data_IF_573669333978
#
_entry.id   IF_573669333978
#
_cell.length_a   1.000
_cell.length_b   1.000
_cell.length_c   1.000
_cell.angle_alpha   90.00
_cell.angle_beta   90.00
_cell.angle_gamma   90.00
#
_symmetry.space_group_name_H-M   'P 1'
#
loop_
_entity.id
_entity.type
_entity.pdbx_description
1 polymer ?
#
# COMPACT_ATOMS: atom_id res chain seq x y z
N UNK A 1 -6.11 21.32 -6.84
CA UNK A 1 -7.19 19.95 -6.67
C UNK A 1 -7.26 19.16 -7.72
N UNK A 2 -7.28 17.74 -7.09
CA UNK A 2 -7.43 16.59 -7.96
C UNK A 2 -8.57 17.20 -9.45
N UNK A 3 -7.91 16.76 -10.16
CA UNK A 3 -8.65 16.62 -11.50
C UNK A 3 -10.34 15.69 -11.37
N UNK A 4 -11.11 16.09 -12.30
CA UNK A 4 -12.29 15.53 -12.81
C UNK A 4 -11.85 13.37 -13.07
N UNK A 5 -10.93 13.72 -13.92
CA UNK A 5 -10.46 12.26 -14.23
C UNK A 5 -10.10 11.53 -12.98
N UNK A 6 -9.53 12.33 -12.37
CA UNK A 6 -8.65 11.42 -11.32
C UNK A 6 -9.85 11.13 -10.29
N UNK A 7 -10.47 12.07 -9.88
CA UNK A 7 -12.07 11.63 -9.05
C UNK A 7 -12.95 10.60 -9.34
N UNK A 8 -12.94 10.37 -10.71
CA UNK A 8 -13.94 9.38 -11.35
C UNK A 8 -12.83 7.96 -11.30
N UNK A 9 -11.44 8.33 -11.75
CA UNK A 9 -10.68 6.73 -11.44
C UNK A 9 -10.56 6.28 -10.24
N UNK A 10 -10.42 7.13 -9.06
CA UNK A 10 -10.36 7.02 -7.28
C UNK A 10 -11.65 6.19 -7.14
N UNK A 11 -13.04 6.84 -7.88
CA UNK A 11 -13.84 6.03 -7.13
C UNK A 11 -14.51 4.84 -7.76
N UNK A 12 -14.02 4.68 -8.88
CA UNK A 12 -14.06 3.23 -9.54
C UNK A 12 -12.86 2.36 -8.91
N UNK A 13 -11.71 2.58 -8.57
CA UNK A 13 -10.22 1.84 -7.54
C UNK A 13 -10.83 1.88 -6.38
N UNK A 14 -11.63 2.28 -5.60
CA UNK A 14 -12.47 2.33 -4.56
C UNK A 14 -13.36 1.15 -4.87
N UNK A 15 -14.25 1.18 -5.35
CA UNK A 15 -15.58 0.29 -5.77
C UNK A 15 -14.92 -1.24 -6.07
N UNK A 16 -13.93 -0.88 -6.85
CA UNK A 16 -13.39 -2.28 -7.31
C UNK A 16 -12.73 -3.24 -5.86
N UNK A 17 -11.79 -2.44 -5.30
CA UNK A 17 -11.42 -2.74 -3.93
C UNK A 17 -12.69 -3.31 -3.28
N UNK A 18 -12.78 -2.37 -3.13
CA UNK A 18 -14.24 -2.70 -1.79
C UNK A 18 -14.79 -3.73 -1.69
N UNK A 19 -16.01 -3.66 -3.42
CA UNK A 19 -16.98 -4.73 -3.18
C UNK A 19 -16.81 -5.78 -4.16
N UNK A 20 -15.96 -5.76 -5.18
CA UNK A 20 -15.19 -6.40 -6.33
C UNK A 20 -14.14 -8.01 -5.82
N UNK A 21 -13.04 -7.24 -5.94
CA UNK A 21 -12.14 -7.81 -5.27
C UNK A 21 -11.49 -7.60 -3.60
N UNK A 22 -12.05 -7.76 -2.49
CA UNK A 22 -12.14 -7.70 -1.60
C UNK A 22 -11.93 -9.10 -0.57
N UNK A 23 -12.77 -10.21 -1.04
CA UNK A 23 -12.70 -11.66 -0.77
C UNK A 23 -11.40 -11.91 -1.73
N UNK A 24 -11.20 -12.05 -2.71
CA UNK A 24 -9.96 -12.12 -3.81
C UNK A 24 -8.52 -11.73 -3.02
N UNK A 25 -8.88 -10.62 -2.72
CA UNK A 25 -7.24 -10.17 -1.90
C UNK A 25 -6.91 -10.64 -0.98
N UNK A 26 -8.33 -10.49 0.00
CA UNK A 26 -8.26 -11.24 1.69
C UNK A 26 -7.60 -12.54 1.70
N UNK A 27 -8.00 -13.51 0.79
CA UNK A 27 -7.49 -14.82 0.78
C UNK A 27 -6.39 -14.49 0.02
N UNK A 28 -5.72 -13.76 -0.94
CA UNK A 28 -4.68 -14.08 -1.81
C UNK A 28 -3.09 -13.72 -0.91
N UNK A 29 -3.54 -12.60 0.12
CA UNK A 29 -2.82 -11.94 0.94
C UNK A 29 -2.80 -12.68 2.65
N UNK A 30 -3.39 -13.87 2.61
CA UNK A 30 -3.24 -14.85 3.83
C UNK A 30 -2.79 -15.89 3.60
N UNK A 31 -2.46 -16.72 4.25
CA UNK A 31 -1.84 -18.29 4.87
C UNK A 31 -2.90 -19.47 4.04
N UNK A 32 -4.21 -19.32 3.72
CA UNK A 32 -5.40 -20.26 3.17
C UNK A 32 -4.96 -20.58 2.21
N UNK A 33 -4.92 -21.80 2.12
CA UNK A 33 -4.48 -22.34 0.54
C UNK A 33 -5.35 -21.96 -0.46
N UNK A 34 -4.47 -21.87 -1.46
CA UNK A 34 -4.72 -21.45 -2.95
C UNK A 34 -4.76 -22.25 -4.14
N UNK A 35 -5.59 -22.27 -5.60
CA UNK A 35 -4.93 -22.61 -6.24
C UNK A 35 -3.49 -22.65 -6.86
N UNK A 36 -3.23 -23.34 -7.82
CA UNK A 36 -1.57 -22.96 -8.09
C UNK A 36 -1.41 -21.66 -9.02
N UNK A 37 -2.67 -21.56 -9.95
CA UNK A 37 -1.93 -19.64 -10.60
C UNK A 37 -2.16 -18.38 -9.38
N UNK A 38 -2.90 -18.66 -8.09
CA UNK A 38 -2.73 -17.83 -6.94
C UNK A 38 -1.90 -17.54 -6.51
N UNK A 39 -1.02 -19.49 -6.11
CA UNK A 39 0.23 -19.06 -5.54
C UNK A 39 1.21 -18.38 -6.00
N UNK A 40 1.21 -18.61 -7.21
CA UNK A 40 2.30 -18.36 -8.26
C UNK A 40 2.12 -16.65 -7.62
N UNK A 41 1.23 -15.73 -8.41
CA UNK A 41 0.54 -14.32 -7.71
C UNK A 41 1.37 -14.16 -6.72
N UNK A 42 0.72 -15.33 -5.39
CA UNK A 42 1.05 -14.54 -3.93
C UNK A 42 2.73 -14.46 -3.69
N UNK A 43 3.53 -15.22 -4.42
CA UNK A 43 5.04 -15.37 -4.63
C UNK A 43 5.42 -14.52 -4.94
N UNK A 44 5.14 -13.52 -5.98
CA UNK A 44 5.31 -12.69 -6.91
C UNK A 44 5.20 -11.64 -6.03
N UNK A 45 3.95 -11.67 -5.39
CA UNK A 45 3.78 -10.35 -4.46
C UNK A 45 4.67 -10.24 -3.35
N UNK A 46 5.00 -11.26 -2.69
CA UNK A 46 5.94 -11.96 -1.62
C UNK A 46 7.45 -11.28 -2.19
N UNK A 47 7.83 -11.71 -2.77
CA UNK A 47 9.00 -11.26 -3.27
C UNK A 47 9.12 -9.67 -4.03
N UNK A 48 8.30 -9.24 -4.44
CA UNK A 48 8.00 -7.57 -4.44
C UNK A 48 8.24 -6.77 -3.47
N UNK A 49 6.88 -7.34 -2.45
CA UNK A 49 7.71 -6.69 -0.75
C UNK A 49 8.63 -7.19 -0.14
N UNK A 50 9.39 -7.90 -0.23
CA UNK A 50 10.40 -7.88 -0.05
C UNK A 50 11.40 -6.93 -0.21
N UNK A 51 11.49 -7.09 -2.34
CA UNK A 51 12.21 -6.37 -2.98
C UNK A 51 11.94 -4.98 -2.19
N UNK A 52 10.70 -4.34 -2.42
CA UNK A 52 10.69 -2.91 -1.53
C UNK A 52 11.36 -2.61 -0.46
N UNK A 53 11.14 -3.77 0.69
CA UNK A 53 11.53 -3.34 1.95
C UNK A 53 12.90 -3.53 2.05
N UNK A 54 13.90 -4.08 1.24
CA UNK A 54 15.30 -4.25 1.24
C UNK A 54 15.77 -3.13 0.43
N UNK A 55 15.49 -2.27 0.02
CA UNK A 55 15.75 -0.74 -0.56
C UNK A 55 15.37 0.14 0.76
N UNK A 56 14.63 -0.35 1.88
CA UNK A 56 14.83 -0.10 3.20
C UNK A 56 16.37 0.16 4.40
N UNK A 57 16.31 0.45 5.25
CA UNK A 57 17.04 0.28 6.49
C UNK A 57 16.25 -1.60 6.88
N UNK A 58 17.45 -1.94 7.40
CA UNK A 58 16.51 -3.64 8.25
C UNK A 58 16.51 -2.87 9.64
N UNK A 59 16.74 -2.02 10.14
CA UNK A 59 16.51 -1.35 11.39
C UNK A 59 15.74 0.07 10.99
N UNK A 60 14.47 0.34 11.27
CA UNK A 60 13.55 1.05 11.03
C UNK A 60 13.18 2.21 12.49
N UNK A 61 14.05 1.56 13.53
CA UNK A 61 13.39 2.14 14.81
C UNK A 61 13.77 3.42 14.89
N UNK A 62 12.82 4.20 15.11
CA UNK A 62 12.66 5.66 15.53
C UNK A 62 12.28 6.49 14.08
N UNK A 63 12.02 5.64 12.98
CA UNK A 63 11.62 6.31 11.66
C UNK A 63 10.06 6.43 11.21
N UNK A 64 9.95 7.10 10.94
CA UNK A 64 8.11 6.97 10.52
C UNK A 64 8.02 6.78 8.73
N UNK A 65 7.08 6.34 8.81
CA UNK A 65 7.00 5.22 7.32
C UNK A 65 5.28 5.47 6.92
N UNK A 66 4.73 5.64 5.65
CA UNK A 66 4.07 6.28 4.97
C UNK A 66 3.72 4.95 3.73
N UNK A 67 2.97 3.74 4.16
CA UNK A 67 2.09 3.01 3.31
C UNK A 67 1.21 3.20 2.52
N UNK A 68 1.76 4.02 1.11
CA UNK A 68 0.43 4.46 0.28
C UNK A 68 -0.83 3.71 -0.76
N UNK A 69 -1.53 2.92 -0.27
CA UNK A 69 -2.08 1.91 -0.46
C UNK A 69 -1.55 0.92 0.11
N UNK A 70 -2.44 0.66 1.58
CA UNK A 70 -1.83 -0.35 1.85
C UNK A 70 -2.39 -1.70 1.82
N UNK A 71 -3.60 -1.93 0.98
CA UNK A 71 -4.42 -2.56 0.91
C UNK A 71 -4.96 -3.48 2.44
N UNK A 72 -4.64 -4.45 2.76
CA UNK A 72 -4.56 -5.69 3.50
C UNK A 72 -3.80 -5.65 4.52
N UNK A 73 -3.13 -4.13 4.23
CA UNK A 73 -1.80 -3.96 5.53
C UNK A 73 -0.48 -4.54 5.67
N UNK A 74 -0.18 -6.04 4.80
CA UNK A 74 0.81 -6.88 5.36
C UNK A 74 2.36 -5.70 5.27
N UNK A 75 3.14 -5.26 4.01
CA UNK A 75 3.71 -4.31 3.87
C UNK A 75 3.79 -3.34 5.24
N UNK A 76 3.21 -2.72 5.52
CA UNK A 76 2.57 -1.90 6.63
C UNK A 76 3.05 -2.50 8.17
N UNK A 77 2.79 -3.33 8.43
CA UNK A 77 3.45 -4.67 9.40
C UNK A 77 4.44 -4.97 9.57
N UNK A 78 4.98 -5.44 8.18
CA UNK A 78 6.87 -6.04 8.30
C UNK A 78 7.63 -4.56 8.41
N UNK A 79 7.05 -3.84 8.02
CA UNK A 79 7.75 -2.27 8.48
C UNK A 79 7.81 -2.31 9.73
N UNK A 80 6.34 -1.95 9.89
CA UNK A 80 6.71 -2.07 11.92
C UNK A 80 7.30 -2.97 12.88
N UNK A 81 7.01 -4.36 12.47
CA UNK A 81 8.32 -5.12 12.49
C UNK A 81 9.62 -4.53 12.48
N UNK A 82 10.07 -4.29 11.98
CA UNK A 82 11.54 -3.55 11.60
C UNK A 82 11.49 -2.40 12.50
N UNK A 83 10.39 -1.99 13.29
CA UNK A 83 10.75 -0.57 14.33
C UNK A 83 10.54 0.77 13.90
N UNK A 84 9.40 0.60 12.59
CA UNK A 84 8.99 1.98 11.95
C UNK A 84 7.71 2.38 12.65
N UNK A 85 7.59 3.63 12.50
CA UNK A 85 5.80 4.11 13.58
C UNK A 85 5.17 4.00 11.93
N UNK A 86 4.01 3.56 11.43
CA UNK A 86 3.22 3.28 10.36
C UNK A 86 1.91 3.83 10.36
N UNK A 87 2.26 5.25 9.32
CA UNK A 87 0.63 5.19 8.79
C UNK A 87 0.35 4.61 7.25
N UNK A 88 -0.38 4.13 7.18
CA UNK A 88 -1.07 3.12 6.30
C UNK A 88 -2.42 3.45 5.90
N UNK A 89 -2.13 3.81 4.30
CA UNK A 89 -3.55 5.04 4.05
C UNK A 89 -3.94 3.67 2.67
N UNK A 90 -5.47 3.56 2.81
CA UNK A 90 -6.70 2.48 1.47
C UNK A 90 -7.74 3.43 1.26
N UNK A 91 -8.34 3.27 0.17
CA UNK A 91 -9.02 3.73 -0.36
C UNK A 91 -10.18 2.79 -0.02
N UNK A 92 -9.95 1.44 0.50
CA UNK A 92 -11.11 0.51 0.65
C UNK A 92 -11.45 0.47 2.40
N UNK A 93 -12.38 1.18 2.93
CA UNK A 93 -12.82 0.31 4.21
C UNK A 93 -12.42 -0.72 4.27
N UNK A 94 -12.89 -2.16 3.34
CA UNK A 94 -12.99 -3.44 3.77
C UNK A 94 -11.76 -4.08 4.00
N UNK A 95 -11.21 -3.26 3.13
CA UNK A 95 -9.73 -3.89 3.25
C UNK A 95 -8.58 -3.33 4.32
N UNK A 96 -9.26 -2.10 4.59
CA UNK A 96 -8.40 -1.31 5.82
C UNK A 96 -8.51 -1.91 7.05
N UNK A 97 -10.19 -2.57 7.49
CA UNK A 97 -10.44 -2.96 8.49
C UNK A 97 -9.85 -4.45 8.44
N UNK A 98 -10.04 -4.94 7.48
CA UNK A 98 -9.06 -6.35 7.44
C UNK A 98 -7.90 -6.20 8.21
N UNK A 99 -6.85 -4.94 7.81
CA UNK A 99 -5.83 -4.82 8.12
C UNK A 99 -5.85 -4.62 9.22
N UNK A 100 -6.38 -3.74 9.79
CA UNK A 100 -7.03 -3.73 11.24
C UNK A 100 -7.20 -4.78 12.33
N UNK A 101 -7.94 -6.36 11.95
CA UNK A 101 -8.20 -7.20 12.30
C UNK A 101 -7.22 -8.43 12.25
N UNK A 102 -6.19 -7.89 11.16
CA UNK A 102 -4.79 -8.72 11.35
C UNK A 102 -3.81 -8.00 12.45
N UNK A 103 -3.68 -7.22 12.40
CA UNK A 103 -2.54 -6.29 13.46
C UNK A 103 -3.29 -6.71 15.07
N UNK A 104 -4.43 -6.61 15.28
CA UNK A 104 -4.71 -6.99 16.10
C UNK A 104 -4.64 -8.52 17.01
N UNK A 105 -4.64 -9.17 15.86
CA UNK A 105 -4.13 -10.75 16.02
C UNK A 105 -2.63 -11.00 16.25
N UNK A 106 -2.02 -10.00 16.11
CA UNK A 106 -0.98 -10.53 16.39
C UNK A 106 -0.63 -9.95 18.11
N UNK A 107 0.66 -10.72 18.76
CA UNK A 107 0.86 -10.77 19.84
C UNK A 107 1.35 -9.23 20.16
N UNK A 108 1.74 -8.70 18.99
CA UNK A 108 3.22 -7.62 18.92
C UNK A 108 2.55 -6.58 19.08
N UNK A 109 3.13 -5.77 20.04
CA UNK A 109 2.75 -4.23 20.33
C UNK A 109 3.23 -3.18 18.96
N UNK A 110 2.90 -3.46 17.70
CA UNK A 110 2.97 -2.49 16.84
C UNK A 110 2.43 -1.63 16.64
N UNK A 111 3.40 -0.04 15.99
CA UNK A 111 3.11 1.17 16.09
C UNK A 111 2.49 1.37 14.22
N UNK A 112 1.01 0.67 14.48
CA UNK A 112 0.64 0.91 13.12
C UNK A 112 -0.92 1.99 13.10
N UNK A 113 -0.94 2.69 12.07
CA UNK A 113 -2.08 3.75 12.22
C UNK A 113 -3.09 3.19 10.68
N UNK A 114 -3.89 2.98 10.67
CA UNK A 114 -4.52 2.76 9.31
C UNK A 114 -5.46 3.17 9.07
N UNK A 115 -5.67 3.74 8.31
CA UNK A 115 -6.40 5.27 8.03
C UNK A 115 -7.48 5.03 6.17
N UNK A 116 -8.71 5.10 6.62
CA UNK A 116 -9.35 5.01 4.90
C UNK A 116 -9.15 6.54 4.53
N UNK A 117 -8.83 7.08 3.07
CA UNK A 117 -8.60 7.74 2.34
C UNK A 117 -7.81 7.72 1.58
N UNK A 118 -8.04 8.62 0.92
CA UNK A 118 -6.83 9.10 -0.30
C UNK A 118 -5.58 9.68 -0.27
N UNK A 119 -4.34 7.98 -0.87
CA UNK A 119 -3.39 8.77 -0.10
C UNK A 119 -2.96 10.24 -0.60
N UNK A 120 -3.50 10.84 -1.85
CA UNK A 120 -2.84 12.11 -2.21
C UNK A 120 -3.51 13.61 -1.36
N UNK A 121 -5.08 13.33 -0.98
CA UNK A 121 -5.12 14.46 0.07
C UNK A 121 -5.18 14.09 0.85
N UNK A 122 -4.47 13.64 2.30
CA UNK A 122 -4.29 13.61 3.66
C UNK A 122 -3.32 14.37 3.55
N UNK A 123 -3.19 15.02 4.91
CA UNK A 123 -2.51 15.78 5.61
C UNK A 123 -1.94 15.40 6.58
N UNK A 124 -1.10 14.46 6.43
CA UNK A 124 -0.44 13.33 7.36
C UNK A 124 1.30 14.13 8.10
N UNK A 125 1.30 15.26 7.68
CA UNK A 125 2.70 15.40 7.87
C UNK A 125 3.58 14.89 7.23
N UNK A 126 4.88 14.95 7.59
CA UNK A 126 6.13 14.31 7.31
C UNK A 126 6.55 13.29 7.66
N UNK A 127 6.95 12.51 6.67
CA UNK A 127 7.88 10.63 7.04
C UNK A 127 9.11 10.74 6.30
N UNK A 128 9.39 10.06 6.79
CA UNK A 128 11.03 9.37 6.59
C UNK A 128 11.17 8.56 5.16
N UNK A 129 10.55 7.66 5.23
CA UNK A 129 9.95 6.91 3.98
C UNK A 129 8.60 6.47 3.70
N UNK A 130 8.24 6.33 2.72
CA UNK A 130 7.17 6.37 1.84
C UNK A 130 7.52 4.79 1.00
N UNK A 131 6.38 3.97 0.83
CA UNK A 131 6.03 2.78 -0.36
C UNK A 131 5.05 2.71 -0.50
N UNK A 132 4.70 2.69 -1.76
CA UNK A 132 3.44 2.55 -2.50
C UNK A 132 3.62 1.08 -3.47
N UNK A 133 3.16 -0.41 -2.89
CA UNK A 133 3.23 -1.26 -3.75
C UNK A 133 1.86 -1.31 -4.34
N UNK A 134 1.60 -1.69 -5.70
CA UNK A 134 0.64 -1.97 -6.69
C UNK A 134 -0.46 -1.22 -6.51
N UNK A 135 -0.09 0.18 -6.34
CA UNK A 135 -1.01 1.27 -5.82
C UNK A 135 -1.23 2.49 -7.00
N UNK A 136 -0.04 2.73 -7.32
CA UNK A 136 -0.19 3.94 -8.21
C UNK A 136 -0.09 3.40 -9.54
N UNK A 137 -0.19 1.88 -9.79
CA UNK A 137 -0.46 2.01 -11.74
C UNK A 137 -1.91 1.39 -11.43
N UNK A 138 -2.93 1.69 -10.68
CA UNK A 138 -4.37 1.99 -11.15
C UNK A 138 -4.57 3.24 -11.89
N UNK A 139 -3.76 3.90 -11.73
CA UNK A 139 -3.79 5.30 -12.13
C UNK A 139 -3.11 5.91 -13.66
N UNK A 140 -3.48 7.13 -14.36
CA UNK A 140 -3.15 7.19 -15.98
C UNK A 140 -1.63 7.87 -14.90
N UNK A 141 -1.15 7.82 -16.19
CA UNK A 141 0.36 8.52 -16.27
C UNK A 141 0.65 9.96 -15.13
N UNK A 142 -0.37 10.60 -16.10
CA UNK A 142 -0.33 11.98 -15.61
C UNK A 142 -0.64 12.23 -13.87
N UNK A 143 -2.04 11.42 -14.02
CA UNK A 143 -2.31 11.30 -12.34
C UNK A 143 -1.49 10.42 -11.38
N UNK A 144 -0.94 9.07 -11.86
CA UNK A 144 0.35 8.67 -11.14
C UNK A 144 1.26 9.35 -10.80
N UNK A 145 1.82 10.55 -11.35
CA UNK A 145 3.26 11.33 -11.48
C UNK A 145 2.73 12.40 -10.42
N UNK A 146 1.15 12.73 -10.72
CA UNK A 146 0.80 14.24 -9.41
C UNK A 146 0.97 13.19 -8.14
N UNK A 147 -0.02 12.12 -8.02
CA UNK A 147 0.41 11.47 -6.76
C UNK A 147 1.72 11.68 -6.24
N UNK A 148 2.34 11.26 -6.84
CA UNK A 148 4.22 10.65 -6.31
C UNK A 148 4.76 11.77 -5.95
N UNK A 149 4.53 13.01 -6.77
CA UNK A 149 4.77 14.37 -6.62
C UNK A 149 4.60 14.82 -5.33
N UNK A 150 2.60 14.45 -5.03
CA UNK A 150 2.10 14.87 -3.43
C UNK A 150 2.96 14.24 -2.33
N UNK A 151 2.92 13.10 -2.48
CA UNK A 151 3.69 11.96 -1.30
C UNK A 151 5.08 12.58 -0.90
N UNK A 152 6.01 12.74 -2.55
CA UNK A 152 7.25 12.84 -2.09
C UNK A 152 7.61 14.21 -1.53
N UNK A 153 6.71 14.96 -1.83
CA UNK A 153 6.60 16.58 -1.05
C UNK A 153 6.67 16.11 1.02
N UNK A 154 6.49 15.17 0.97
CA UNK A 154 6.03 15.13 2.34
C UNK A 154 7.37 13.77 3.07
N UNK A 155 8.14 13.43 1.83
CA UNK A 155 9.51 12.73 2.42
C UNK A 155 10.35 13.00 2.47
N UNK A 156 11.31 12.85 3.51
CA UNK A 156 12.80 13.36 4.31
C UNK A 156 13.73 12.71 3.90
N UNK A 157 14.04 11.49 3.30
CA UNK A 157 14.87 10.28 3.36
C UNK A 157 14.76 9.33 1.28
N UNK A 158 13.40 8.80 1.64
CA UNK A 158 13.36 7.89 0.66
C UNK A 158 12.10 7.46 0.10
N UNK A 159 11.42 7.31 -1.19
CA UNK A 159 10.00 6.95 -1.40
C UNK A 159 10.70 5.84 -2.00
N UNK A 160 9.95 4.78 -2.18
CA UNK A 160 9.90 2.83 -2.89
C UNK A 160 8.51 3.12 -3.83
N UNK A 161 8.32 2.34 -4.59
CA UNK A 161 7.10 2.49 -5.23
C UNK A 161 7.20 0.88 -6.01
N UNK A 162 6.18 0.67 -7.03
CA UNK A 162 5.69 0.03 -8.24
C UNK A 162 5.47 0.74 -9.00
N UNK A 163 5.39 0.46 -10.38
CA UNK A 163 4.83 1.15 -11.56
C UNK A 163 4.76 -0.44 -12.31
N UNK A 164 4.11 -0.23 -13.64
CA UNK A 164 4.31 -1.01 -14.52
C UNK A 164 4.35 -0.37 -15.76
N UNK A 165 5.46 -1.01 -16.21
CA UNK A 165 6.13 -0.64 -17.30
C UNK A 165 5.13 -0.80 -18.84
N UNK A 166 5.31 0.30 -19.59
CA UNK A 166 4.32 0.19 -20.68
C UNK A 166 5.06 -0.60 -21.59
N UNK A 167 4.82 -1.62 -22.17
CA UNK A 167 5.23 -2.76 -23.12
C UNK A 167 4.29 -2.92 -24.07
N UNK A 168 5.09 -3.37 -25.66
CA UNK A 168 4.20 -3.44 -26.52
C UNK A 168 3.51 -4.61 -26.31
N UNK A 169 3.34 -5.23 -25.61
CA UNK A 169 2.89 -6.46 -25.25
C UNK A 169 1.78 -6.49 -23.55
N UNK A 170 1.63 -5.26 -23.55
CA UNK A 170 0.56 -5.44 -22.32
C UNK A 170 -0.46 -4.38 -22.66
#
# INVERSE_FOLDING_TARGET
MPTASYQTRRDEIETYFDRTAADAWATLTSDAPVSRIRRTVRRGRDAMRETLLSWLPEDLSGSTLIDAGCGTGTLAIEAAQRGAKVVAVDLSPTLVNLARERLRDLEDDLDVTFLVGDMRDMDLGRFDYAVAMDSIIHYDVSDGVQTLDAIAGQINCKMVFTFAPKTPLL
#
